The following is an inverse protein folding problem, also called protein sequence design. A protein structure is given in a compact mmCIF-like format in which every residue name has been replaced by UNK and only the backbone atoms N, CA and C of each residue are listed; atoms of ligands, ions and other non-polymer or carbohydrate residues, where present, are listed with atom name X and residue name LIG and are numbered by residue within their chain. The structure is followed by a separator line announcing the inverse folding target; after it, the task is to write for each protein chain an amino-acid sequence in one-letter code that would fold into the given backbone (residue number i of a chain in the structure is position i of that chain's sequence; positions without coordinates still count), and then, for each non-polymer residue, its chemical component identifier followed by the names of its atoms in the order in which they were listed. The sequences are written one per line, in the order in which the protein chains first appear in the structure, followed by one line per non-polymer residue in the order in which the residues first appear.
data_IF_161468608972
#
_entry.id   IF_161468608972
#
_cell.length_a   1.000
_cell.length_b   1.000
_cell.length_c   1.000
_cell.angle_alpha   90.00
_cell.angle_beta   90.00
_cell.angle_gamma   90.00
#
_symmetry.space_group_name_H-M   'P 1'
#
loop_
_entity.id
_entity.type
_entity.pdbx_description
1 polymer ?
#
# COMPACT_ATOMS: atom_id res chain seq x y z
N UNK A 1 22.44 14.99 -8.62
CA UNK A 1 22.82 13.64 -8.07
C UNK A 1 21.98 12.60 -8.58
N UNK A 2 22.41 11.77 -9.63
CA UNK A 2 21.25 10.72 -9.66
C UNK A 2 21.48 9.47 -9.10
N UNK A 3 21.04 9.67 -7.90
CA UNK A 3 21.00 8.48 -6.90
C UNK A 3 20.53 7.37 -7.72
N UNK A 4 21.69 6.05 -7.68
CA UNK A 4 21.89 4.78 -7.99
C UNK A 4 20.12 4.47 -7.46
N UNK A 5 19.11 4.17 -8.09
CA UNK A 5 17.98 3.00 -7.06
C UNK A 5 18.56 1.33 -7.55
N UNK A 6 18.72 0.77 -6.58
CA UNK A 6 19.04 -0.61 -6.62
C UNK A 6 17.41 -1.22 -6.81
N UNK A 7 17.41 -1.62 -7.83
CA UNK A 7 16.17 -2.76 -8.35
C UNK A 7 17.16 -4.08 -8.52
N UNK A 8 16.55 -5.16 -8.25
CA UNK A 8 15.27 -5.33 -7.52
C UNK A 8 15.17 -5.33 -6.17
N UNK A 9 13.32 -4.55 -5.84
CA UNK A 9 12.92 -5.00 -4.61
C UNK A 9 12.53 -6.01 -3.90
N UNK A 10 13.04 -5.73 -2.84
CA UNK A 10 12.67 -6.93 -1.93
C UNK A 10 11.46 -5.67 -1.04
N UNK A 11 9.42 -6.14 -1.30
CA UNK A 11 8.86 -5.63 -0.88
C UNK A 11 8.43 -6.90 0.45
N UNK A 12 8.03 -6.11 1.70
CA UNK A 12 7.58 -6.63 2.71
C UNK A 12 5.85 -6.84 2.12
N UNK A 13 5.46 -8.11 2.43
CA UNK A 13 3.94 -8.65 2.06
C UNK A 13 3.23 -9.50 1.55
N UNK A 14 2.37 -10.29 1.41
CA UNK A 14 1.77 -11.57 0.85
C UNK A 14 2.11 -11.69 -0.17
N UNK A 15 3.36 -12.83 -1.32
CA UNK A 15 3.87 -12.76 -2.58
C UNK A 15 2.79 -13.37 -3.20
N UNK A 16 2.79 -13.17 -4.65
CA UNK A 16 1.61 -13.50 -5.53
C UNK A 16 1.57 -15.54 -5.48
N UNK A 17 2.79 -16.06 -5.13
CA UNK A 17 2.84 -17.43 -4.88
C UNK A 17 1.79 -17.97 -3.78
N UNK A 18 1.46 -16.65 -2.50
CA UNK A 18 1.25 -17.44 -1.71
C UNK A 18 -0.86 -17.21 -2.04
N UNK A 19 -1.25 -17.01 -3.43
CA UNK A 19 -2.20 -16.43 -3.75
C UNK A 19 -3.20 -18.27 -4.36
N UNK A 20 -4.35 -17.79 -3.75
CA UNK A 20 -5.16 -19.70 -4.35
C UNK A 20 -4.38 -19.58 -5.11
N UNK A 21 -4.15 -21.51 -5.23
CA UNK A 21 -3.95 -22.31 -6.58
C UNK A 21 -3.04 -23.65 -6.13
N UNK A 22 -3.12 -24.23 -7.13
CA UNK A 22 -1.82 -25.71 -7.28
C UNK A 22 -0.47 -25.64 -7.33
N UNK A 23 -0.06 -26.77 -7.31
CA UNK A 23 1.77 -26.68 -7.18
C UNK A 23 2.04 -26.00 -8.34
N UNK A 24 1.47 -26.06 -9.51
CA UNK A 24 1.95 -25.34 -11.26
C UNK A 24 1.78 -23.77 -11.02
N UNK A 25 0.59 -23.86 -10.45
CA UNK A 25 0.26 -22.07 -10.00
C UNK A 25 1.02 -21.33 -9.41
N UNK A 26 1.61 -22.12 -8.15
CA UNK A 26 3.12 -21.40 -7.60
C UNK A 26 4.07 -21.42 -8.24
N UNK A 27 4.26 -21.77 -8.85
CA UNK A 27 5.50 -21.60 -9.93
C UNK A 27 5.06 -20.55 -10.89
N UNK A 28 4.26 -20.45 -11.42
CA UNK A 28 4.07 -19.47 -12.98
C UNK A 28 3.92 -18.00 -11.91
N UNK A 29 2.78 -18.08 -10.80
CA UNK A 29 2.97 -16.82 -9.72
C UNK A 29 4.33 -16.68 -9.35
N UNK A 30 4.94 -17.03 -8.96
CA UNK A 30 6.74 -16.67 -8.30
C UNK A 30 7.60 -16.40 -8.90
N UNK A 31 7.24 -16.94 -10.61
CA UNK A 31 8.62 -16.24 -11.62
C UNK A 31 7.44 -15.10 -12.12
N UNK A 32 6.20 -14.77 -12.22
CA UNK A 32 5.45 -13.30 -12.67
C UNK A 32 5.69 -12.48 -11.24
N UNK A 33 5.98 -12.86 -10.41
CA UNK A 33 6.37 -11.79 -9.40
C UNK A 33 7.59 -11.51 -9.67
N UNK A 34 8.98 -12.33 -9.73
CA UNK A 34 10.14 -12.02 -9.57
C UNK A 34 10.29 -11.41 -11.39
N UNK A 35 9.57 -11.37 -12.15
CA UNK A 35 9.81 -10.48 -13.43
C UNK A 35 9.00 -9.54 -13.13
N UNK A 36 8.02 -8.80 -12.54
CA UNK A 36 7.35 -7.56 -12.00
C UNK A 36 8.26 -6.84 -11.55
N UNK A 37 8.87 -7.66 -10.09
CA UNK A 37 10.06 -6.96 -9.20
C UNK A 37 11.36 -6.26 -10.03
N UNK A 38 11.63 -7.10 -11.21
CA UNK A 38 12.84 -7.16 -11.95
C UNK A 38 12.59 -5.79 -12.79
N UNK A 39 11.13 -5.42 -13.48
CA UNK A 39 11.12 -4.74 -14.08
C UNK A 39 10.63 -3.07 -13.12
N UNK A 40 11.67 -2.38 -13.26
CA UNK A 40 11.82 -1.00 -12.38
C UNK A 40 11.20 0.08 -13.38
N UNK A 41 10.21 -0.14 -14.18
CA UNK A 41 9.22 0.94 -14.47
C UNK A 41 8.10 0.64 -13.87
N UNK A 42 7.95 -0.70 -13.69
CA UNK A 42 6.63 -1.17 -12.61
C UNK A 42 6.46 -0.88 -11.77
N UNK A 43 7.39 -1.19 -11.37
CA UNK A 43 7.88 -1.24 -9.36
C UNK A 43 7.87 0.27 -9.22
N UNK A 44 8.83 1.27 -9.89
CA UNK A 44 8.66 2.19 -9.69
C UNK A 44 10.05 2.91 -8.33
N UNK A 45 11.06 1.85 -7.70
CA UNK A 45 11.22 2.53 -6.32
C UNK A 45 12.05 3.86 -6.65
N UNK A 46 12.21 4.39 -7.39
CA UNK A 46 12.94 5.73 -7.53
C UNK A 46 11.61 6.82 -6.91
N UNK A 47 10.46 6.65 -7.22
CA UNK A 47 9.24 7.02 -6.97
C UNK A 47 8.92 7.17 -5.34
N UNK A 48 9.20 6.56 -4.83
CA UNK A 48 8.85 6.00 -3.46
C UNK A 48 9.69 6.78 -2.42
N UNK A 49 8.59 7.76 -1.63
CA UNK A 49 9.59 8.41 -0.37
C UNK A 49 10.14 7.53 0.36
N UNK A 50 10.94 7.90 1.00
CA UNK A 50 11.77 7.31 2.03
C UNK A 50 11.00 7.95 3.19
N UNK A 51 10.98 6.42 3.99
CA UNK A 51 10.67 5.86 5.04
C UNK A 51 11.72 6.95 6.62
N UNK A 52 11.46 7.63 7.34
CA UNK A 52 12.73 8.56 8.30
C UNK A 52 12.66 7.59 9.51
N UNK A 53 13.64 6.91 9.88
CA UNK A 53 13.36 6.32 11.02
C UNK A 53 13.25 6.91 11.95
N UNK A 54 13.35 8.53 12.49
CA UNK A 54 13.45 9.01 13.22
C UNK A 54 12.91 10.51 12.96
N UNK A 55 11.24 10.46 14.13
CA UNK A 55 10.52 11.82 13.24
C UNK A 55 11.21 12.97 13.84
N UNK A 56 11.10 14.12 12.80
CA UNK A 56 11.17 15.14 13.84
C UNK A 56 10.57 15.69 14.85
N UNK A 57 10.99 16.87 16.09
CA UNK A 57 9.95 16.91 17.39
C UNK A 57 8.34 17.66 16.68
N UNK A 58 9.10 18.65 15.30
CA UNK A 58 7.86 19.34 15.39
C UNK A 58 7.49 19.25 13.55
N UNK A 59 6.33 19.43 13.05
CA UNK A 59 5.67 19.77 11.90
C UNK A 59 4.40 20.94 11.94
N UNK A 60 4.59 21.04 11.22
CA UNK A 60 3.46 22.64 10.53
C UNK A 60 2.15 21.23 9.97
N UNK A 61 2.23 20.49 9.69
CA UNK A 61 0.90 19.49 9.57
C UNK A 61 0.91 17.49 9.65
N UNK A 62 0.27 17.03 10.24
CA UNK A 62 0.27 15.77 10.24
C UNK A 62 -0.54 15.43 9.60
N UNK A 63 -0.62 14.72 8.14
CA UNK A 63 -1.31 14.05 8.11
C UNK A 63 -1.41 12.88 8.19
N UNK A 64 -2.81 11.93 8.80
CA UNK A 64 -3.11 10.31 8.86
C UNK A 64 -3.61 9.75 8.09
N UNK A 65 -3.79 8.88 7.49
CA UNK A 65 -3.58 8.02 6.71
C UNK A 65 -2.91 8.56 4.64
N UNK A 66 -2.34 7.46 4.51
CA UNK A 66 -1.72 7.92 3.58
C UNK A 66 -2.47 6.76 2.08
N UNK A 67 -4.10 6.96 2.24
CA UNK A 67 -4.91 6.48 1.58
C UNK A 67 -4.81 7.62 0.26
N UNK A 68 -5.92 7.49 -0.71
CA UNK A 68 -6.27 8.25 -1.93
C UNK A 68 -5.67 9.26 -1.35
N UNK A 69 -7.24 10.21 -0.20
CA UNK A 69 -7.04 11.29 -0.26
C UNK A 69 -6.09 12.13 0.31
N UNK A 70 -5.71 11.30 1.59
CA UNK A 70 -4.31 12.08 2.08
C UNK A 70 -2.82 11.39 1.54
N UNK A 71 -2.67 11.36 1.02
CA UNK A 71 -1.34 11.27 -0.28
C UNK A 71 -1.36 12.40 -1.12
N UNK A 72 -2.72 12.75 -1.54
CA UNK A 72 -3.02 14.01 -2.35
C UNK A 72 -2.90 15.20 -1.75
N UNK A 73 -3.39 15.24 -0.26
CA UNK A 73 -3.61 16.05 0.42
C UNK A 73 -1.73 16.45 1.03
N UNK A 74 -1.08 15.72 1.48
CA UNK A 74 0.22 15.53 2.03
C UNK A 74 0.95 15.97 0.47
N UNK A 75 0.92 15.44 -0.77
CA UNK A 75 1.71 15.54 -2.22
C UNK A 75 1.64 17.52 -2.36
N UNK A 76 0.21 18.16 -2.04
CA UNK A 76 0.01 19.47 -1.94
C UNK A 76 0.27 20.42 -0.70
N UNK A 77 0.22 20.24 0.01
CA UNK A 77 1.07 20.79 1.59
C UNK A 77 2.57 20.66 1.23
N UNK A 78 3.39 19.81 0.59
CA UNK A 78 4.63 19.92 0.90
C UNK A 78 5.07 20.65 -0.98
N UNK A 79 4.59 20.78 -1.48
CA UNK A 79 4.94 22.04 -2.30
C UNK A 79 5.26 23.04 -2.30
N UNK A 80 4.95 23.25 -1.12
CA UNK A 80 5.01 24.49 0.09
C UNK A 80 6.44 24.43 1.03
N UNK A 81 7.97 24.90 0.34
CA UNK A 81 8.87 24.67 0.68
C UNK A 81 9.18 24.53 2.39
N UNK A 82 8.70 25.69 2.83
CA UNK A 82 8.46 26.51 4.20
C UNK A 82 7.67 25.38 5.12
N UNK A 83 6.67 24.63 5.06
CA UNK A 83 6.39 23.61 5.62
C UNK A 83 6.26 21.98 5.78
N UNK A 84 6.83 21.89 6.77
CA UNK A 84 7.10 20.27 7.15
C UNK A 84 5.71 19.21 7.55
N UNK A 85 6.11 18.48 6.47
CA UNK A 85 4.80 18.03 6.22
C UNK A 85 4.94 16.07 6.94
N UNK A 86 4.05 15.77 7.78
CA UNK A 86 4.27 14.08 8.00
C UNK A 86 2.99 13.70 7.70
N UNK A 87 3.33 12.30 7.01
CA UNK A 87 1.86 11.94 6.79
C UNK A 87 2.23 9.99 7.22
N UNK A 88 1.63 10.10 8.44
CA UNK A 88 1.31 8.54 8.93
C UNK A 88 0.45 7.46 8.19
N UNK A 89 1.20 6.74 8.05
CA UNK A 89 0.45 5.16 7.34
C UNK A 89 0.66 3.97 8.50
N UNK A 90 -0.38 3.31 8.59
CA UNK A 90 -0.42 2.26 9.20
C UNK A 90 0.22 1.05 8.45
N UNK A 91 -0.30 1.09 7.51
CA UNK A 91 0.16 -0.35 6.52
C UNK A 91 1.92 0.20 6.01
N UNK A 92 2.07 -0.77 5.93
CA UNK A 92 3.45 -1.01 4.66
C UNK A 92 3.36 -0.82 3.77
N UNK A 93 4.28 -0.39 2.55
CA UNK A 93 4.19 -1.17 1.12
C UNK A 93 3.65 -1.93 0.68
N UNK A 94 2.93 -1.42 -0.81
CA UNK A 94 2.15 -2.08 -1.41
C UNK A 94 2.22 -3.39 -2.39
N UNK A 95 2.19 -4.82 -1.95
CA UNK A 95 2.62 -6.03 -2.08
C UNK A 95 2.80 -5.56 -3.83
N UNK A 96 3.52 -6.57 -4.73
CA UNK A 96 3.89 -6.67 -6.02
C UNK A 96 2.48 -7.12 -6.32
N UNK A 97 1.85 -7.85 -5.92
CA UNK A 97 0.38 -8.15 -6.80
C UNK A 97 -0.89 -7.34 -6.94
N UNK A 98 -1.06 -5.94 -5.60
CA UNK A 98 -1.91 -5.02 -5.94
C UNK A 98 -1.57 -4.29 -7.01
N UNK A 99 -0.99 -4.26 -7.74
CA UNK A 99 -0.45 -4.05 -9.22
C UNK A 99 -1.64 -4.68 -10.38
N UNK A 100 -2.09 -5.47 -9.95
CA UNK A 100 -2.63 -6.60 -10.87
C UNK A 100 -4.54 -6.62 -10.49
N UNK A 101 -5.04 -5.58 -11.27
CA UNK A 101 -6.38 -5.64 -10.59
C UNK A 101 -7.44 -7.12 -10.66
N UNK A 102 -7.32 -8.45 -11.76
CA UNK A 102 -7.78 -9.26 -11.17
C UNK A 102 -7.31 -10.08 -9.72
N UNK A 103 -6.19 -9.24 -8.95
CA UNK A 103 -5.96 -10.47 -7.49
C UNK A 103 -6.03 -9.92 -6.63
N UNK A 104 -7.22 -8.76 -6.87
CA UNK A 104 -7.42 -8.08 -5.61
C UNK A 104 -8.24 -9.11 -4.94
N UNK A 105 -9.13 -10.07 -4.77
CA UNK A 105 -9.64 -10.90 -3.79
C UNK A 105 -8.37 -11.95 -2.82
N UNK A 106 -7.49 -11.91 -3.61
CA UNK A 106 -6.80 -12.90 -3.05
C UNK A 106 -5.54 -12.03 -1.56
N UNK A 107 -5.92 -10.60 -1.45
CA UNK A 107 -5.52 -9.70 -0.64
C UNK A 107 -6.71 -9.92 0.63
N UNK A 108 -7.75 -10.37 0.56
CA UNK A 108 -8.91 -10.55 1.59
C UNK A 108 -8.26 -11.14 2.47
N UNK A 109 -8.79 -10.66 3.98
CA UNK A 109 -8.38 -10.77 5.08
C UNK A 109 -6.67 -11.21 5.04
N UNK A 110 -6.04 -10.58 4.48
CA UNK A 110 -4.59 -10.60 4.33
C UNK A 110 -3.95 -9.54 5.29
N UNK A 111 -2.35 -9.27 5.34
CA UNK A 111 -1.79 -8.20 5.94
C UNK A 111 -2.21 -7.02 5.78
N UNK A 112 -2.45 -7.21 4.87
CA UNK A 112 -3.26 -5.59 3.96
C UNK A 112 -4.07 -4.79 3.92
N UNK A 113 -4.88 -6.14 4.47
CA UNK A 113 -6.46 -5.97 4.62
C UNK A 113 -6.88 -4.73 6.43
N UNK A 114 -7.29 -4.40 6.44
CA UNK A 114 -8.23 -4.11 8.03
C UNK A 114 -8.85 -4.98 8.56
N UNK A 115 -9.45 -5.74 7.96
CA UNK A 115 -9.92 -6.49 7.81
C UNK A 115 -11.29 -6.67 8.57
N UNK A 116 -12.13 -5.35 8.50
CA UNK A 116 -13.45 -4.85 9.57
C UNK A 116 -14.30 -5.81 8.63
N UNK A 117 -15.38 -6.10 10.14
CA UNK A 117 -16.40 -6.65 9.85
C UNK A 117 -17.86 -5.67 10.03
N UNK A 118 -18.88 -5.60 9.05
CA UNK A 118 -20.12 -5.10 9.77
C UNK A 118 -20.03 -5.98 11.21
N UNK A 119 -21.27 -5.05 11.66
CA UNK A 119 -22.43 -5.27 12.65
C UNK A 119 -23.38 -6.64 11.90
N UNK A 120 -23.48 -7.64 12.96
CA UNK A 120 -24.79 -8.29 12.35
C UNK A 120 -26.11 -7.71 11.50
N UNK A 121 -26.28 -8.17 10.73
CA UNK A 121 -27.67 -7.50 10.01
C UNK A 121 -28.92 -8.37 9.16
N UNK A 122 -30.02 -8.08 9.68
CA UNK A 122 -31.02 -9.09 9.61
C UNK A 122 -31.38 -9.52 7.77
N UNK A 123 -31.16 -8.74 7.27
CA UNK A 123 -31.62 -8.53 5.77
C UNK A 123 -30.24 -8.69 4.76
N UNK A 124 -28.67 -8.44 5.28
CA UNK A 124 -27.55 -8.86 4.06
C UNK A 124 -26.77 -9.84 5.04
N UNK A 125 -25.90 -10.43 4.15
CA UNK A 125 -24.88 -11.34 4.37
C UNK A 125 -25.61 -13.04 4.37
N UNK A 126 -27.09 -12.68 4.24
CA UNK A 126 -27.23 -13.85 4.73
C UNK A 126 -26.85 -15.44 4.12
N UNK A 127 -25.70 -15.62 3.80
CA UNK A 127 -25.11 -16.70 3.51
C UNK A 127 -23.79 -16.88 4.86
N UNK A 128 -23.43 -15.69 5.33
CA UNK A 128 -22.43 -16.19 6.87
C UNK A 128 -23.32 -16.52 7.97
N UNK A 129 -22.56 -17.36 8.43
CA UNK A 129 -23.38 -18.21 10.00
C UNK A 129 -23.93 -16.45 10.64
N UNK A 130 -22.86 -15.89 11.03
CA UNK A 130 -22.88 -14.32 11.97
C UNK A 130 -23.63 -13.57 11.42
N UNK A 131 -24.57 -13.41 9.78
CA UNK A 131 -24.96 -12.09 9.31
C UNK A 131 -24.10 -11.38 9.41
N UNK A 132 -22.95 -11.20 9.16
CA UNK A 132 -21.39 -10.57 9.56
C UNK A 132 -21.13 -10.22 7.73
N UNK A 133 -20.94 -9.46 7.47
CA UNK A 133 -20.35 -8.73 6.22
C UNK A 133 -18.59 -8.36 6.14
N UNK A 134 -18.15 -9.20 5.36
CA UNK A 134 -16.57 -8.86 5.04
C UNK A 134 -16.55 -7.24 4.43
N UNK A 135 -15.83 -6.41 5.47
CA UNK A 135 -15.69 -4.92 4.60
C UNK A 135 -14.56 -4.44 4.52
N UNK A 136 -14.07 -4.97 3.00
CA UNK A 136 -12.18 -4.80 3.43
C UNK A 136 -11.83 -3.35 2.67
N UNK A 137 -10.47 -3.02 3.48
CA UNK A 137 -10.09 -2.01 3.37
C UNK A 137 -8.70 -2.23 3.30
N UNK A 138 -8.27 -1.57 2.53
CA UNK A 138 -7.10 -1.01 2.28
C UNK A 138 -6.08 -0.86 3.59
N UNK A 139 -5.26 -1.38 3.90
CA UNK A 139 -4.04 -1.26 5.06
C UNK A 139 -2.55 -0.86 4.39
N UNK A 140 -2.53 -0.80 3.22
CA UNK A 140 -0.51 -0.69 2.94
C UNK A 140 -0.78 1.50 2.00
N UNK A 141 0.70 1.76 2.27
CA UNK A 141 0.76 3.15 1.98
C UNK A 141 0.24 2.66 -0.02
N UNK A 142 -0.55 3.96 0.08
CA UNK A 142 -0.95 3.88 -1.77
C UNK A 142 0.16 4.73 -1.80
N UNK A 143 1.16 4.20 -3.01
CA UNK A 143 1.74 4.73 -4.31
C UNK A 143 0.37 5.46 -5.06
N UNK A 144 0.59 6.62 -5.57
CA UNK A 144 -0.51 7.11 -6.34
C UNK A 144 -1.24 6.77 -7.70
N UNK A 145 -1.01 5.22 -7.43
CA UNK A 145 -1.02 3.99 -8.80
C UNK A 145 -2.23 3.12 -8.32
N UNK A 146 -2.31 2.83 -7.34
CA UNK A 146 -3.34 1.39 -6.48
C UNK A 146 -4.75 1.79 -6.86
N UNK A 147 -5.34 3.03 -6.67
CA UNK A 147 -6.76 3.25 -7.03
C UNK A 147 -6.99 4.36 -7.60
N UNK A 148 -6.85 4.66 -9.25
CA UNK A 148 -7.79 5.81 -9.98
C UNK A 148 -6.85 7.16 -10.33
N UNK A 149 -6.49 6.79 -11.65
CA UNK A 149 -5.96 8.26 -12.48
C UNK A 149 -5.07 9.15 -12.59
N UNK A 150 -3.91 8.91 -13.37
CA UNK A 150 -3.05 10.13 -13.49
C UNK A 150 -2.47 10.98 -12.83
N UNK A 151 -0.88 11.29 -12.54
CA UNK A 151 -0.57 12.49 -12.05
C UNK A 151 1.02 12.14 -11.21
N UNK A 152 1.92 13.06 -11.70
CA UNK A 152 3.16 13.16 -11.85
C UNK A 152 3.65 13.15 -10.21
N UNK A 153 5.41 12.85 -10.24
CA UNK A 153 5.75 12.91 -9.09
C UNK A 153 5.87 14.85 -8.91
N UNK A 154 5.88 14.35 -7.02
CA UNK A 154 6.73 14.75 -6.40
C UNK A 154 5.91 15.37 -4.69
N UNK A 155 7.22 14.81 -3.79
CA UNK A 155 6.87 15.02 -2.56
C UNK A 155 7.76 14.31 -1.46
N UNK A 156 8.83 14.76 -0.70
CA UNK A 156 9.18 14.33 0.39
C UNK A 156 8.08 14.02 1.68
N UNK A 157 7.44 13.20 1.43
CA UNK A 157 7.04 12.56 2.79
C UNK A 157 7.49 12.18 3.35
N UNK A 158 7.82 12.83 4.81
CA UNK A 158 8.29 11.97 5.81
C UNK A 158 7.24 11.02 6.27
N UNK A 159 7.67 9.46 6.08
CA UNK A 159 6.51 8.61 6.83
C UNK A 159 7.08 8.14 7.61
N UNK A 160 6.19 7.73 9.03
CA UNK A 160 6.16 6.77 10.36
C UNK A 160 5.35 5.65 9.97
N UNK A 161 5.96 4.21 10.10
CA UNK A 161 5.26 3.28 10.45
C UNK A 161 4.94 3.14 11.83
N UNK A 162 4.08 3.38 12.37
CA UNK A 162 3.57 2.53 13.94
C UNK A 162 3.20 0.90 13.85
N UNK A 163 4.65 0.29 13.04
CA UNK A 163 4.55 -1.43 13.80
C UNK A 163 5.22 -1.09 15.23
N UNK A 164 4.27 -1.01 16.15
CA UNK A 164 4.18 -1.29 17.91
C UNK A 164 3.25 -0.83 18.27
N UNK A 165 2.08 -1.88 18.24
CA UNK A 165 0.80 -2.33 19.67
C UNK A 165 0.44 -3.39 19.29
#
# INVERSE_FOLDING_TARGET
MSSSCNCPVTQPGPTLASTCGGSAFMLFMGLLEVFIRSQCDIEDPCGRPANRALPDKEYDFIVVGGGTAGSVVASRLSEVPQWKVLLIEAGGDEPTGTQVPSMFLNFLGSSIDWGYNTEPEEMACLSSPERKCNWPRGKVRSGFRTTGSLGHKLAEVVWFSTDSC
#
